data_IF_380075568568
#
_entry.id   IF_380075568568
#
_cell.length_a   1.000
_cell.length_b   1.000
_cell.length_c   1.000
_cell.angle_alpha   90.00
_cell.angle_beta   90.00
_cell.angle_gamma   90.00
#
_symmetry.space_group_name_H-M   'P 1'
#
loop_
_entity.id
_entity.type
_entity.pdbx_description
1 polymer ?
#
# COMPACT_ATOMS: atom_id res chain seq x y z
N UNK A 1 4.46 -35.42 6.88
CA UNK A 1 4.83 -35.33 5.94
C UNK A 1 6.00 -34.08 5.94
N UNK A 2 7.05 -34.63 5.20
CA UNK A 2 8.59 -34.09 5.43
C UNK A 2 8.15 -32.49 4.30
N UNK A 3 8.89 -31.64 4.61
CA UNK A 3 8.08 -30.10 4.31
C UNK A 3 9.18 -30.36 2.39
N UNK A 4 8.95 -29.71 1.70
CA UNK A 4 9.82 -29.98 0.72
C UNK A 4 10.31 -28.63 0.72
N UNK A 5 11.44 -28.50 -0.06
CA UNK A 5 12.62 -27.64 -0.47
C UNK A 5 11.85 -26.46 -0.64
N UNK A 6 10.82 -26.30 -1.49
CA UNK A 6 9.61 -25.44 -2.29
C UNK A 6 9.52 -24.46 -0.77
N UNK A 7 8.94 -25.59 0.15
CA UNK A 7 8.17 -25.02 0.98
C UNK A 7 8.77 -24.19 2.17
N UNK A 8 9.91 -24.70 2.02
CA UNK A 8 11.17 -24.35 3.56
C UNK A 8 11.79 -22.71 2.67
N UNK A 9 11.70 -22.92 1.44
CA UNK A 9 12.16 -21.11 0.63
C UNK A 9 11.33 -20.01 0.98
N UNK A 10 10.08 -20.95 0.21
CA UNK A 10 8.41 -19.49 0.68
C UNK A 10 8.47 -19.36 1.89
N UNK A 11 8.50 -19.98 3.04
CA UNK A 11 8.20 -20.10 4.86
C UNK A 11 9.54 -19.06 5.06
N UNK A 12 10.75 -19.02 3.95
CA UNK A 12 11.94 -18.34 5.13
C UNK A 12 11.46 -16.63 4.17
N UNK A 13 11.10 -16.42 2.69
CA UNK A 13 10.83 -15.69 2.17
C UNK A 13 9.83 -14.80 2.77
N UNK A 14 8.70 -15.58 3.32
CA UNK A 14 7.73 -14.79 3.99
C UNK A 14 7.94 -14.37 5.28
N UNK A 15 8.65 -14.88 6.09
CA UNK A 15 9.21 -14.65 7.85
C UNK A 15 10.00 -13.21 7.23
N UNK A 16 10.83 -13.11 6.16
CA UNK A 16 11.95 -12.07 5.86
C UNK A 16 11.12 -10.72 5.51
N UNK A 17 9.98 -10.94 4.51
CA UNK A 17 9.15 -9.77 4.18
C UNK A 17 8.63 -9.43 5.57
N UNK A 18 7.61 -10.50 6.49
CA UNK A 18 6.83 -10.03 7.83
C UNK A 18 7.60 -9.08 8.63
N UNK A 19 9.30 -9.70 8.68
CA UNK A 19 10.36 -9.34 9.67
C UNK A 19 10.85 -7.74 8.79
N UNK A 20 10.52 -7.10 7.75
CA UNK A 20 11.13 -6.28 7.30
C UNK A 20 10.33 -5.42 7.77
N UNK A 21 8.98 -5.49 7.24
CA UNK A 21 7.57 -4.76 7.30
C UNK A 21 7.63 -4.65 8.59
N UNK A 22 7.99 -5.34 9.45
CA UNK A 22 7.54 -4.88 10.87
C UNK A 22 8.58 -3.84 11.51
N UNK A 23 10.21 -4.13 11.05
CA UNK A 23 11.35 -3.29 11.11
C UNK A 23 11.03 -1.90 10.71
N UNK A 24 10.57 -2.10 9.62
CA UNK A 24 10.27 -0.46 9.03
C UNK A 24 9.84 0.14 9.56
N UNK A 25 8.24 -0.29 10.17
CA UNK A 25 6.99 0.29 10.67
C UNK A 25 7.58 0.67 12.52
N UNK A 26 8.36 0.10 12.47
CA UNK A 26 9.05 -0.03 14.20
C UNK A 26 10.02 1.09 14.56
N UNK A 27 10.80 0.91 13.56
CA UNK A 27 12.27 1.84 14.01
C UNK A 27 12.62 2.74 12.81
N UNK A 28 11.78 2.41 11.48
CA UNK A 28 11.97 3.26 10.46
C UNK A 28 13.18 2.64 9.16
N UNK A 29 12.98 2.97 7.52
CA UNK A 29 13.53 2.66 7.10
C UNK A 29 15.40 2.48 6.93
N UNK A 30 15.47 3.66 7.28
CA UNK A 30 17.06 4.36 7.80
C UNK A 30 17.70 3.47 9.01
N UNK A 31 17.00 2.46 9.39
CA UNK A 31 17.11 1.77 10.70
C UNK A 31 17.01 -0.07 10.35
N UNK A 32 16.20 -0.26 9.54
CA UNK A 32 15.38 -1.54 9.27
C UNK A 32 16.83 -2.58 8.41
N UNK A 33 18.26 -2.51 8.87
CA UNK A 33 19.18 -3.10 8.08
C UNK A 33 19.01 -4.67 8.01
N UNK A 34 19.76 -4.91 7.33
CA UNK A 34 19.63 -6.60 7.06
C UNK A 34 20.13 -7.40 8.32
N UNK A 35 21.03 -6.83 9.08
CA UNK A 35 21.44 -7.46 10.73
C UNK A 35 19.83 -7.76 11.50
N UNK A 36 19.64 -6.38 10.98
CA UNK A 36 17.93 -6.11 12.62
C UNK A 36 16.81 -7.44 12.34
N UNK A 37 16.83 -6.72 10.27
CA UNK A 37 15.68 -7.93 10.31
C UNK A 37 15.78 -9.15 9.83
N UNK A 38 17.00 -9.41 9.93
CA UNK A 38 17.77 -11.43 9.76
C UNK A 38 17.41 -11.81 11.34
N UNK A 39 17.58 -10.71 12.40
CA UNK A 39 17.14 -11.15 13.27
C UNK A 39 15.60 -11.21 13.89
N UNK A 40 15.10 -10.74 13.49
CA UNK A 40 13.72 -10.68 13.69
C UNK A 40 13.11 -11.75 13.14
N UNK A 41 13.73 -12.32 12.00
CA UNK A 41 13.16 -13.49 11.25
C UNK A 41 13.43 -14.79 11.29
N UNK A 42 14.34 -14.65 12.24
CA UNK A 42 15.34 -16.05 13.00
C UNK A 42 16.25 -16.53 11.97
N UNK A 43 16.95 -15.92 11.17
CA UNK A 43 17.77 -15.92 9.73
C UNK A 43 18.92 -15.51 10.10
N UNK A 44 20.07 -16.32 9.30
CA UNK A 44 21.03 -15.20 9.45
C UNK A 44 21.43 -14.58 7.92
N UNK A 45 21.96 -13.66 8.15
CA UNK A 45 21.87 -12.43 6.95
C UNK A 45 22.26 -13.28 5.57
N UNK A 46 23.36 -14.74 5.41
CA UNK A 46 23.55 -15.60 4.72
C UNK A 46 22.83 -15.81 4.04
N UNK A 47 21.70 -16.13 4.68
CA UNK A 47 20.19 -16.29 4.57
C UNK A 47 19.37 -16.05 3.47
N UNK A 48 19.21 -14.21 3.67
CA UNK A 48 18.81 -13.10 3.14
C UNK A 48 19.13 -12.94 1.79
N UNK A 49 20.52 -12.77 1.51
CA UNK A 49 21.46 -12.57 0.38
C UNK A 49 21.32 -14.13 -0.54
N UNK A 50 20.87 -15.27 -0.55
CA UNK A 50 20.62 -16.27 -0.98
C UNK A 50 19.30 -16.40 -1.76
N UNK A 51 18.67 -15.94 -1.12
CA UNK A 51 16.92 -15.22 -2.15
C UNK A 51 16.94 -13.86 -2.51
N UNK A 52 18.17 -13.08 -2.15
CA UNK A 52 17.78 -11.59 -3.17
C UNK A 52 19.26 -11.12 -3.16
N UNK A 53 19.72 -10.76 -4.29
CA UNK A 53 20.77 -9.88 -4.75
C UNK A 53 21.35 -9.11 -4.30
N UNK A 54 20.46 -8.16 -3.98
CA UNK A 54 21.12 -7.06 -3.03
C UNK A 54 19.91 -6.52 -2.43
N UNK A 55 20.29 -5.52 -1.52
CA UNK A 55 18.97 -5.04 -0.52
C UNK A 55 17.80 -4.24 -1.08
N UNK A 56 18.36 -3.57 -2.02
CA UNK A 56 17.17 -3.17 -2.85
C UNK A 56 16.79 -4.19 -3.37
N UNK A 57 16.54 -5.44 -3.73
CA UNK A 57 15.55 -6.36 -4.22
C UNK A 57 15.08 -6.65 -2.98
N UNK A 58 15.54 -7.09 -2.01
CA UNK A 58 14.81 -7.33 -0.78
C UNK A 58 13.55 -6.57 -0.92
N UNK A 59 14.15 -5.24 -0.59
CA UNK A 59 13.21 -3.67 -0.81
C UNK A 59 12.20 -3.90 -1.17
N UNK A 60 12.54 -4.03 -2.22
CA UNK A 60 11.33 -3.67 -3.47
C UNK A 60 10.32 -5.17 -3.37
N UNK A 61 11.21 -6.30 -3.02
CA UNK A 61 10.08 -7.73 -2.59
C UNK A 61 8.65 -7.22 -1.18
N UNK A 62 10.15 -6.73 -0.54
CA UNK A 62 8.90 -6.00 0.58
C UNK A 62 7.85 -4.86 0.23
N UNK A 63 8.04 -3.69 -0.46
CA UNK A 63 7.19 -2.94 -1.19
C UNK A 63 6.06 -3.65 -1.65
N UNK A 64 6.39 -4.81 -2.77
CA UNK A 64 5.20 -5.93 -3.33
C UNK A 64 4.48 -6.37 -2.25
N UNK A 65 5.28 -6.83 -1.50
CA UNK A 65 4.37 -7.80 -0.37
C UNK A 65 3.24 -6.79 0.38
N UNK A 66 4.02 -5.36 0.95
CA UNK A 66 2.79 -4.25 1.48
C UNK A 66 1.84 -4.02 0.34
N UNK A 67 1.98 -3.78 -0.81
CA UNK A 67 0.92 -3.45 -1.87
C UNK A 67 0.01 -5.06 -1.81
N UNK A 68 0.67 -5.67 -2.02
CA UNK A 68 -0.19 -6.78 -2.81
C UNK A 68 -1.49 -6.66 -1.14
N UNK A 69 -0.89 -6.90 -0.09
CA UNK A 69 -1.90 -6.80 1.19
C UNK A 69 -2.69 -5.60 1.06
N UNK A 70 -2.40 -5.02 0.59
CA UNK A 70 -3.48 -3.47 0.86
C UNK A 70 -4.21 -3.99 -0.51
N UNK A 71 -4.32 -4.26 -1.36
CA UNK A 71 -5.24 -4.57 -2.37
C UNK A 71 -5.61 -5.55 -1.67
N UNK A 72 -5.26 -6.62 -1.53
CA UNK A 72 -6.25 -7.79 -0.65
C UNK A 72 -7.15 -7.27 0.31
N UNK A 73 -6.72 -5.93 1.44
CA UNK A 73 -7.76 -5.36 1.83
C UNK A 73 -9.28 -4.58 1.78
N UNK A 74 -8.36 -3.85 0.38
CA UNK A 74 -9.19 -2.80 -0.10
C UNK A 74 -10.34 -4.00 -1.09
N UNK A 75 -9.92 -5.42 -1.71
CA UNK A 75 -10.94 -6.07 -2.29
C UNK A 75 -12.02 -6.30 -1.67
N UNK A 76 -11.37 -6.94 -0.56
CA UNK A 76 -12.29 -7.75 0.24
C UNK A 76 -13.51 -6.85 1.07
N UNK A 77 -13.11 -5.40 1.68
CA UNK A 77 -13.66 -4.32 2.43
C UNK A 77 -14.62 -3.76 1.49
N UNK A 78 -13.90 -4.07 -0.09
CA UNK A 78 -15.57 -3.83 -1.00
C UNK A 78 -15.95 -4.17 -2.05
N UNK A 79 -15.84 -6.36 -1.12
CA UNK A 79 -17.33 -6.90 -1.32
C UNK A 79 -17.99 -7.49 -0.38
N UNK A 80 -17.55 -6.19 0.73
CA UNK A 80 -18.41 -5.86 2.21
C UNK A 80 -19.46 -5.17 1.81
N UNK A 81 -19.24 -4.12 0.94
CA UNK A 81 -20.05 -2.95 1.04
C UNK A 81 -21.49 -3.47 1.02
N UNK A 82 -22.70 -3.00 1.89
CA UNK A 82 -23.98 -3.29 1.82
C UNK A 82 -24.42 -2.58 0.96
N UNK A 83 -25.65 -3.54 0.48
CA UNK A 83 -26.33 -2.82 -1.01
C UNK A 83 -26.74 -1.40 -1.08
N UNK A 84 -27.34 -1.46 0.48
CA UNK A 84 -28.21 0.08 0.89
C UNK A 84 -26.91 1.50 0.91
N UNK A 85 -26.12 0.99 1.11
CA UNK A 85 -24.81 2.24 1.63
C UNK A 85 -24.48 2.86 0.21
N UNK A 86 -24.57 4.02 -0.18
CA UNK A 86 -23.87 4.74 -0.69
C UNK A 86 -22.66 4.25 -1.55
N UNK A 87 -22.25 4.17 -2.76
CA UNK A 87 -21.15 3.28 -3.51
C UNK A 87 -19.95 3.87 -3.27
N UNK A 88 -19.77 5.20 -3.55
CA UNK A 88 -19.12 6.42 -3.61
C UNK A 88 -18.38 6.54 -1.68
N UNK A 89 -19.36 7.01 -0.85
CA UNK A 89 -19.37 6.84 0.44
C UNK A 89 -18.43 5.78 0.79
N UNK A 90 -18.91 4.70 0.78
CA UNK A 90 -18.10 3.41 0.89
C UNK A 90 -17.30 3.37 0.73
N UNK A 91 -16.49 3.82 -0.76
CA UNK A 91 -15.31 3.46 -1.52
C UNK A 91 -14.34 4.55 -0.86
N UNK A 92 -14.80 5.66 -0.28
CA UNK A 92 -13.88 6.93 0.14
C UNK A 92 -13.47 6.35 1.61
N UNK A 93 -14.74 6.15 2.44
CA UNK A 93 -14.24 5.17 3.80
C UNK A 93 -13.29 4.22 3.68
N UNK A 94 -13.27 2.79 2.63
CA UNK A 94 -12.18 1.79 1.95
C UNK A 94 -10.88 2.31 1.66
N UNK A 95 -10.89 3.52 1.17
CA UNK A 95 -9.50 4.10 0.04
C UNK A 95 -9.05 5.05 1.58
N UNK A 96 -9.56 5.43 2.75
CA UNK A 96 -9.16 6.19 3.90
C UNK A 96 -8.42 4.72 4.50
N UNK A 97 -9.10 3.53 5.19
CA UNK A 97 -8.80 2.95 5.93
C UNK A 97 -8.11 2.80 5.69
N UNK A 98 -7.57 1.57 4.26
CA UNK A 98 -6.78 1.29 4.07
C UNK A 98 -5.39 1.52 3.91
N UNK A 99 -5.22 3.25 3.18
CA UNK A 99 -4.20 4.13 3.39
C UNK A 99 -4.07 4.21 4.90
N UNK A 100 -4.92 4.01 5.86
CA UNK A 100 -4.41 4.40 7.35
C UNK A 100 -3.96 3.34 8.46
N UNK A 101 -3.73 2.34 7.16
CA UNK A 101 -2.90 0.62 7.92
C UNK A 101 -1.17 0.92 7.91
N UNK A 102 -0.82 0.79 9.22
CA UNK A 102 -0.12 1.16 9.37
C UNK A 102 1.70 0.58 9.04
N UNK A 103 1.27 -0.34 8.18
CA UNK A 103 2.13 -1.28 6.85
C UNK A 103 2.23 -0.32 6.14
N UNK A 104 1.36 0.81 5.00
CA UNK A 104 1.42 2.09 4.59
C UNK A 104 3.03 2.71 4.78
N UNK A 105 2.88 2.72 6.31
CA UNK A 105 4.45 3.78 6.29
C UNK A 105 5.73 2.78 5.74
N UNK A 106 6.01 1.90 5.54
CA UNK A 106 6.59 1.56 5.05
C UNK A 106 7.41 1.56 3.17
N UNK A 107 5.73 1.97 2.66
CA UNK A 107 5.79 2.53 1.07
C UNK A 107 6.21 3.63 1.53
N UNK A 108 5.49 4.85 2.17
CA UNK A 108 5.60 5.93 2.39
C UNK A 108 7.86 6.19 2.33
N UNK A 109 7.77 5.67 3.31
CA UNK A 109 9.74 5.49 3.87
C UNK A 109 10.02 5.30 2.88
N UNK A 110 10.13 4.41 1.64
CA UNK A 110 10.36 3.77 0.91
C UNK A 110 10.79 4.44 -0.37
N UNK A 111 9.21 5.26 -0.74
CA UNK A 111 9.52 6.25 -1.80
C UNK A 111 10.25 7.59 -1.34
N UNK A 112 10.11 7.64 -0.08
CA UNK A 112 11.14 9.08 0.25
C UNK A 112 12.30 8.60 0.18
N UNK A 113 13.30 7.14 0.37
CA UNK A 113 14.59 7.25 0.50
C UNK A 113 14.89 7.28 -1.38
N UNK A 114 13.62 6.02 -2.00
CA UNK A 114 14.04 6.35 -3.96
C UNK A 114 13.86 7.10 -3.99
N UNK A 115 13.93 8.72 -3.57
CA UNK A 115 14.22 9.81 -3.89
C UNK A 115 15.56 10.41 -4.85
N UNK A 116 16.61 9.86 -3.81
CA UNK A 116 18.29 9.75 -3.42
C UNK A 116 18.77 8.64 -3.80
N UNK A 117 18.24 7.27 -3.75
CA UNK A 117 18.68 6.24 -4.27
C UNK A 117 18.23 5.75 -5.66
N UNK A 118 18.94 5.83 -6.86
CA UNK A 118 18.49 5.66 -7.99
C UNK A 118 18.50 4.10 -7.80
N UNK A 119 18.93 2.83 -7.46
CA UNK A 119 18.91 1.81 -7.84
C UNK A 119 17.41 0.90 -7.04
N UNK A 120 16.91 1.81 -6.03
CA UNK A 120 15.97 1.78 -4.96
C UNK A 120 14.59 2.25 -6.38
N UNK A 121 15.14 3.55 -6.41
CA UNK A 121 13.94 4.40 -7.07
C UNK A 121 13.59 3.73 -8.74
N UNK A 122 14.66 2.99 -9.43
CA UNK A 122 14.49 2.29 -10.31
C UNK A 122 13.53 0.82 -10.72
N UNK A 123 13.60 0.44 -8.91
CA UNK A 123 13.09 -1.37 -8.31
C UNK A 123 11.70 -0.97 -8.12
N UNK A 124 11.46 0.35 -7.30
CA UNK A 124 10.55 0.47 -6.55
C UNK A 124 9.47 0.85 -8.05
N UNK A 125 9.82 1.84 -8.88
CA UNK A 125 8.65 2.06 -10.15
C UNK A 125 7.44 1.06 -10.56
N UNK A 126 8.41 0.14 -11.02
CA UNK A 126 7.69 -1.09 -11.60
C UNK A 126 6.79 -1.69 -10.60
N UNK A 127 6.97 -1.99 -9.55
CA UNK A 127 5.98 -2.42 -8.66
C UNK A 127 5.17 -1.41 -8.16
N UNK A 128 5.33 0.12 -8.58
CA UNK A 128 4.23 1.32 -8.09
C UNK A 128 3.73 1.32 -9.08
N UNK A 129 3.77 1.16 -10.81
CA UNK A 129 3.10 0.59 -12.17
C UNK A 129 2.20 -0.43 -12.19
N UNK A 130 2.72 -1.15 -11.58
CA UNK A 130 1.81 -2.32 -11.49
C UNK A 130 0.72 -2.42 -10.91
N UNK A 131 1.00 -1.89 -9.09
CA UNK A 131 0.07 -1.78 -8.07
C UNK A 131 -0.94 -0.51 -8.82
N UNK A 132 -0.90 0.78 -9.50
CA UNK A 132 -1.31 1.49 -10.18
C UNK A 132 -2.15 0.93 -11.09
N UNK A 133 -1.97 0.03 -11.55
CA UNK A 133 -2.60 0.01 -13.00
C UNK A 133 -3.94 -0.90 -12.45
N UNK A 134 -3.60 -1.90 -11.06
CA UNK A 134 -4.53 -2.97 -10.48
C UNK A 134 -5.40 -2.05 -9.67
N UNK A 135 -4.97 -0.51 -9.29
CA UNK A 135 -6.32 0.32 -8.19
C UNK A 135 -7.07 0.95 -9.09
N UNK A 136 -6.41 1.46 -10.78
CA UNK A 136 -6.90 1.58 -11.76
C UNK A 136 -8.19 0.84 -12.16
N UNK A 137 -7.86 -0.30 -12.29
CA UNK A 137 -9.08 -1.35 -12.73
C UNK A 137 -10.16 -1.67 -11.91
N UNK A 138 -9.82 -1.52 -10.61
CA UNK A 138 -10.78 -1.58 -9.45
C UNK A 138 -12.39 -0.25 -9.37
N UNK A 139 -10.83 0.86 -9.53
CA UNK A 139 -11.64 1.67 -9.25
C UNK A 139 -12.79 2.06 -10.93
N UNK A 140 -12.22 1.30 -12.09
CA UNK A 140 -12.65 1.27 -12.96
C UNK A 140 -14.04 0.09 -12.80
N UNK A 141 -14.10 -0.77 -12.39
CA UNK A 141 -15.07 -1.79 -11.72
C UNK A 141 -16.30 -1.61 -10.96
N UNK A 142 -16.25 -0.05 -10.54
CA UNK A 142 -17.09 0.30 -9.15
C UNK A 142 -18.42 1.04 -9.96
N UNK A 143 -19.22 0.53 -9.27
CA UNK A 143 -21.13 1.43 -9.51
C UNK A 143 -20.45 3.03 -9.77
N UNK A 144 -21.00 3.51 -11.00
CA UNK A 144 -20.87 5.03 -11.20
C UNK A 144 -19.45 4.83 -12.39
N UNK A 145 -18.50 4.67 -12.05
CA UNK A 145 -17.44 4.95 -12.69
C UNK A 145 -17.78 4.80 -14.10
N UNK A 146 -18.73 5.06 -14.66
CA UNK A 146 -19.14 4.90 -15.77
C UNK A 146 -19.15 6.30 -16.35
N UNK A 147 -19.49 7.26 -15.20
CA UNK A 147 -20.47 8.41 -15.41
C UNK A 147 -18.93 9.45 -15.15
N UNK A 148 -17.66 9.40 -15.15
CA UNK A 148 -16.56 9.85 -14.84
C UNK A 148 -16.05 9.62 -16.58
N UNK A 149 -15.56 10.67 -17.14
CA UNK A 149 -15.19 10.44 -18.34
C UNK A 149 -13.63 9.73 -18.43
N UNK A 150 -13.55 8.66 -19.49
CA UNK A 150 -11.91 7.91 -19.28
C UNK A 150 -11.07 8.75 -19.33
N UNK A 151 -10.66 9.74 -19.90
CA UNK A 151 -9.48 10.83 -19.78
C UNK A 151 -9.44 11.70 -18.54
N UNK A 152 -10.46 11.58 -17.59
CA UNK A 152 -10.45 11.96 -16.22
C UNK A 152 -10.37 10.82 -14.98
N UNK A 153 -10.67 9.71 -14.83
CA UNK A 153 -10.58 9.15 -13.80
C UNK A 153 -9.53 8.72 -13.89
N UNK A 154 -8.38 8.38 -14.39
CA UNK A 154 -7.09 7.98 -13.80
C UNK A 154 -6.19 9.22 -12.82
N UNK A 155 -6.84 10.52 -13.42
CA UNK A 155 -6.17 11.38 -12.79
C UNK A 155 -7.25 11.51 -11.31
N UNK A 156 -8.16 11.40 -11.37
CA UNK A 156 -9.29 11.39 -10.23
C UNK A 156 -8.39 10.08 -9.22
N UNK A 157 -8.38 8.86 -9.69
CA UNK A 157 -8.01 7.92 -8.80
C UNK A 157 -6.55 8.15 -8.41
N UNK A 158 -6.06 9.01 -9.21
CA UNK A 158 -4.63 9.39 -8.44
C UNK A 158 -4.51 10.76 -7.44
N UNK A 159 -5.69 11.27 -7.38
CA UNK A 159 -5.84 12.47 -6.50
C UNK A 159 -6.58 11.92 -4.97
N UNK A 160 -7.21 10.78 -5.67
CA UNK A 160 -7.88 10.55 -4.57
C UNK A 160 -6.76 9.48 -3.24
N UNK A 161 -6.13 8.97 -3.96
CA UNK A 161 -5.31 8.15 -3.31
C UNK A 161 -4.37 9.06 -2.83
N UNK A 162 -3.31 10.10 -3.42
CA UNK A 162 -2.62 11.03 -3.04
C UNK A 162 -3.11 11.95 -1.43
N UNK A 163 -4.28 11.75 -1.93
CA UNK A 163 -5.25 12.90 -0.35
C UNK A 163 -5.30 11.88 0.50
N UNK A 164 -5.43 10.88 0.04
CA UNK A 164 -5.48 9.97 1.89
C UNK A 164 -3.89 9.62 2.36
N UNK A 165 -3.43 9.50 1.19
CA UNK A 165 -1.57 9.16 1.92
C UNK A 165 -1.48 10.57 1.98
N UNK A 166 -1.34 11.73 1.65
CA UNK A 166 -1.33 12.47 2.13
C UNK A 166 -1.52 12.87 3.66
N UNK A 167 -2.77 12.76 3.49
CA UNK A 167 -3.55 12.72 4.52
C UNK A 167 -2.85 12.02 6.24
N UNK A 168 -2.76 10.60 5.77
CA UNK A 168 -2.09 9.52 6.68
C UNK A 168 -0.99 9.86 7.16
N UNK A 169 -0.35 10.36 6.56
CA UNK A 169 1.53 10.72 6.33
C UNK A 169 1.46 12.14 7.68
N UNK A 170 0.98 12.86 7.43
CA UNK A 170 0.22 14.10 8.30
C UNK A 170 -0.14 13.53 9.66
N UNK A 171 -1.58 12.77 9.60
CA UNK A 171 -1.72 12.19 10.78
C UNK A 171 -0.97 11.38 12.25
N UNK A 172 -0.03 10.82 11.43
CA UNK A 172 1.13 10.00 11.91
C UNK A 172 1.73 11.30 13.20
N UNK A 173 1.92 12.51 12.98
CA UNK A 173 2.73 13.39 13.05
C UNK A 173 1.28 14.26 13.89
N UNK A 174 0.60 15.03 13.43
CA UNK A 174 -0.49 15.94 14.08
C UNK A 174 -2.05 14.74 13.72
N UNK A 175 -2.47 13.82 14.60
CA UNK A 175 -3.81 13.80 14.87
C UNK A 175 -4.70 14.49 14.65
N UNK A 176 -6.15 14.25 13.77
CA UNK A 176 -6.95 15.18 13.83
C UNK A 176 -8.29 14.50 12.96
N UNK A 177 -9.43 13.76 13.97
CA UNK A 177 -10.08 12.97 13.85
C UNK A 177 -11.36 13.74 13.22
N UNK A 178 -11.25 14.71 13.45
CA UNK A 178 -12.66 15.52 12.93
C UNK A 178 -12.45 16.06 11.22
N UNK A 179 -11.36 16.54 11.00
CA UNK A 179 -11.33 16.25 9.80
C UNK A 179 -10.89 15.64 8.85
N UNK A 180 -10.59 14.11 9.37
CA UNK A 180 -11.16 12.81 8.78
C UNK A 180 -12.71 12.74 8.18
N UNK A 181 -13.33 12.97 9.17
CA UNK A 181 -14.43 12.47 8.71
C UNK A 181 -15.16 13.39 7.68
N UNK A 182 -14.40 14.76 8.23
CA UNK A 182 -15.36 15.73 7.46
C UNK A 182 -14.75 15.93 5.56
N UNK A 183 -13.90 15.36 5.62
CA UNK A 183 -12.67 15.24 4.64
C UNK A 183 -13.78 14.26 3.37
N UNK A 184 -14.01 12.98 4.29
CA UNK A 184 -15.13 12.27 3.51
C UNK A 184 -16.27 12.63 2.71
N UNK A 185 -16.62 13.49 3.79
CA UNK A 185 -18.08 14.08 3.23
C UNK A 185 -18.10 15.13 2.51
N UNK A 186 -16.94 15.79 2.42
CA UNK A 186 -16.54 17.09 1.66
C UNK A 186 -16.13 16.38 -0.19
N UNK A 187 -15.13 15.04 0.31
CA UNK A 187 -14.95 14.67 -1.13
C UNK A 187 -16.67 14.04 -1.91
N UNK A 188 -17.20 13.47 -1.03
CA UNK A 188 -18.31 12.64 -1.20
C UNK A 188 -19.35 13.40 -2.02
N UNK A 189 -19.40 15.28 -1.12
CA UNK A 189 -20.10 15.87 -2.11
C UNK A 189 -19.61 16.39 -3.36
N UNK A 190 -18.06 16.94 -3.59
CA UNK A 190 -17.44 17.34 -4.48
C UNK A 190 -17.56 16.28 -5.74
N UNK A 191 -17.78 15.21 -5.67
CA UNK A 191 -17.33 13.96 -6.39
C UNK A 191 -19.41 13.78 -6.94
N UNK A 192 -20.15 13.70 -5.95
CA UNK A 192 -21.74 13.50 -6.80
C UNK A 192 -21.87 14.96 -7.54
N UNK A 193 -21.50 16.35 -7.40
CA UNK A 193 -22.01 17.29 -7.67
C UNK A 193 -21.25 17.34 -9.21
N UNK A 194 -20.05 16.82 -9.45
CA UNK A 194 -19.43 16.55 -10.65
C UNK A 194 -19.50 15.56 -11.33
N UNK A 195 -19.99 14.17 -11.01
CA UNK A 195 -20.39 13.13 -11.68
C UNK A 195 -21.50 12.29 -11.71
N UNK A 196 -22.65 12.88 -10.03
CA UNK A 196 -23.41 12.45 -9.81
C UNK A 196 -24.73 12.52 -10.87
N UNK A 197 -25.86 11.50 -10.77
CA UNK A 197 -26.59 11.73 -11.45
C UNK A 197 -27.49 12.87 -11.24
#
# INVERSE_FOLDING_TARGET
MARTQQQRREETVARLLDASIAAIVEVGYARASAAEITKRAGVSVGALFRHFETMGDFMAATAHEVLRRQLDLGTKAVAEIPADRPALDAMLAILRDVTRNPTNAVMYELMIAARTDEKLRATLQDVLIEYGAKIYDTFRGLPGADTVPENTLAALVATLINTFDGAAIVRAVVPAPEIDAQQITLLASLLNAAYGP
#
